data_IF_389606497904
#
_entry.id   IF_389606497904
#
_cell.length_a   1.000
_cell.length_b   1.000
_cell.length_c   1.000
_cell.angle_alpha   90.00
_cell.angle_beta   90.00
_cell.angle_gamma   90.00
#
_symmetry.space_group_name_H-M   'P 1'
#
loop_
_entity.id
_entity.type
_entity.pdbx_description
1 polymer ?
#
# COMPACT_ATOMS: atom_id res chain seq x y z
N UNK A 1 16.41 -14.76 1.80
CA UNK A 1 15.94 -14.49 0.43
C UNK A 1 14.05 -15.79 0.47
N UNK A 2 13.58 -15.13 -0.26
CA UNK A 2 12.52 -16.27 0.01
C UNK A 2 12.15 -17.04 -1.49
N UNK A 3 11.71 -18.23 -1.23
CA UNK A 3 12.00 -19.47 -2.29
C UNK A 3 11.18 -18.87 -3.28
N UNK A 4 11.86 -18.99 -4.31
CA UNK A 4 11.17 -18.46 -5.71
C UNK A 4 10.00 -19.26 -6.63
N UNK A 5 9.71 -20.39 -5.79
CA UNK A 5 9.00 -21.84 -6.30
C UNK A 5 8.33 -22.08 -4.85
N UNK A 6 7.12 -22.33 -4.78
CA UNK A 6 6.34 -22.83 -3.69
C UNK A 6 4.89 -23.46 -3.67
N UNK A 7 4.60 -24.04 -2.72
CA UNK A 7 3.23 -25.28 -3.17
C UNK A 7 2.30 -24.36 -2.53
N UNK A 8 1.18 -24.86 -3.68
CA UNK A 8 -0.39 -23.96 -2.78
C UNK A 8 -0.73 -24.55 -2.10
N UNK A 9 -1.41 -24.04 -1.14
CA UNK A 9 -2.42 -24.65 -0.05
C UNK A 9 -3.27 -25.20 -0.22
N UNK A 10 -3.94 -25.79 0.31
CA UNK A 10 -4.69 -27.01 -0.16
C UNK A 10 -4.54 -27.99 -1.40
N UNK A 11 -3.72 -28.28 -2.05
CA UNK A 11 -3.80 -29.12 -3.09
C UNK A 11 -2.73 -30.16 -2.76
N UNK A 12 -1.98 -30.14 -1.54
CA UNK A 12 -0.82 -30.71 -1.27
C UNK A 12 -1.43 -32.39 -0.43
N UNK A 13 -1.27 -33.43 -0.38
CA UNK A 13 -1.32 -34.01 0.96
C UNK A 13 -0.48 -33.93 1.94
N UNK A 14 -1.42 -34.09 3.13
CA UNK A 14 -0.66 -33.68 4.49
C UNK A 14 0.71 -33.65 5.03
N UNK A 15 1.01 -35.41 4.69
CA UNK A 15 2.21 -35.72 4.52
C UNK A 15 3.70 -35.18 3.64
N UNK A 16 2.98 -34.31 2.73
CA UNK A 16 4.04 -33.57 1.90
C UNK A 16 4.25 -31.96 3.05
N UNK A 17 2.98 -31.57 3.20
CA UNK A 17 2.93 -29.96 3.41
C UNK A 17 3.43 -29.85 4.67
N UNK A 18 3.18 -30.94 5.90
CA UNK A 18 3.76 -31.07 6.92
C UNK A 18 5.70 -30.70 6.81
N UNK A 19 6.32 -31.41 6.66
CA UNK A 19 7.98 -31.34 6.26
C UNK A 19 8.34 -29.73 6.01
N UNK A 20 7.18 -29.21 4.85
CA UNK A 20 7.58 -28.12 4.03
C UNK A 20 6.63 -27.22 3.91
N UNK A 21 6.24 -27.12 5.42
CA UNK A 21 5.25 -26.17 5.91
C UNK A 21 5.72 -24.51 5.49
N UNK A 22 6.99 -24.16 5.51
CA UNK A 22 7.23 -23.44 5.00
C UNK A 22 7.30 -22.40 3.64
N UNK A 23 7.30 -23.85 2.88
CA UNK A 23 6.76 -23.58 1.50
C UNK A 23 5.50 -23.51 0.98
N UNK A 24 4.71 -23.62 2.03
CA UNK A 24 3.28 -23.47 1.65
C UNK A 24 2.74 -22.30 1.16
N UNK A 25 1.52 -21.74 0.31
CA UNK A 25 1.75 -20.47 0.22
C UNK A 25 -0.05 -20.80 -0.02
N UNK A 26 -0.97 -19.85 0.08
CA UNK A 26 -1.85 -19.16 0.12
C UNK A 26 -2.66 -19.20 -1.31
N UNK A 27 -3.53 -19.55 -1.68
CA UNK A 27 -3.72 -19.24 -3.93
C UNK A 27 -4.21 -18.02 -3.63
N UNK A 28 -3.17 -17.32 -4.65
CA UNK A 28 -3.57 -16.18 -5.01
C UNK A 28 -3.97 -15.75 -6.21
N UNK A 29 -4.82 -16.54 -6.62
CA UNK A 29 -5.85 -16.85 -7.29
C UNK A 29 -7.40 -15.94 -6.42
N UNK A 30 -7.06 -16.02 -5.38
CA UNK A 30 -8.87 -15.36 -5.12
C UNK A 30 -8.74 -13.81 -5.19
N UNK A 31 -7.29 -13.60 -5.65
CA UNK A 31 -8.09 -11.96 -5.88
C UNK A 31 -8.64 -11.70 -7.25
N UNK A 32 -8.79 -12.98 -7.72
CA UNK A 32 -9.74 -12.97 -9.23
C UNK A 32 -11.24 -13.16 -8.86
N UNK A 33 -11.41 -13.44 -7.82
CA UNK A 33 -12.93 -13.65 -7.29
C UNK A 33 -13.74 -12.26 -6.50
N UNK A 34 -14.56 -12.08 -7.38
CA UNK A 34 -15.33 -10.53 -6.77
C UNK A 34 -15.82 -10.70 -5.38
N UNK A 35 -16.64 -11.62 -5.15
CA UNK A 35 -16.99 -12.36 -3.57
C UNK A 35 -16.44 -12.81 -2.93
N UNK A 36 -14.80 -12.46 -2.68
CA UNK A 36 -13.48 -12.46 -1.75
C UNK A 36 -14.18 -12.03 -0.53
N UNK A 37 -13.57 -12.99 0.48
CA UNK A 37 -13.73 -12.48 1.66
C UNK A 37 -12.83 -11.39 2.51
N UNK A 38 -12.60 -10.64 2.81
CA UNK A 38 -11.31 -9.58 2.68
C UNK A 38 -10.20 -9.96 3.27
N UNK A 39 -10.17 -11.36 4.57
CA UNK A 39 -9.09 -12.23 5.02
C UNK A 39 -9.01 -12.88 4.02
N UNK A 40 -9.29 -13.62 3.09
CA UNK A 40 -9.06 -14.33 1.95
C UNK A 40 -7.97 -13.91 1.05
N UNK A 41 -8.93 -12.31 0.80
CA UNK A 41 -7.89 -11.40 -0.18
C UNK A 41 -6.99 -10.82 0.43
N UNK A 42 -6.64 -10.45 1.29
CA UNK A 42 -5.58 -10.05 2.52
C UNK A 42 -4.54 -10.97 2.31
N UNK A 43 -5.08 -12.37 2.25
CA UNK A 43 -3.83 -13.74 2.78
C UNK A 43 -3.85 -13.39 0.84
N UNK A 44 -4.11 -13.81 0.02
CA UNK A 44 -3.67 -13.85 -0.92
C UNK A 44 -2.78 -12.30 -1.62
N UNK A 45 -2.87 -11.40 -1.73
CA UNK A 45 -2.49 -10.24 -1.72
C UNK A 45 -0.81 -10.27 -0.81
N UNK A 46 -0.63 -11.43 -0.41
CA UNK A 46 0.70 -11.55 0.05
C UNK A 46 1.53 -12.21 -0.61
N UNK A 47 0.88 -13.10 -1.50
CA UNK A 47 1.75 -13.61 -2.79
C UNK A 47 1.92 -12.17 -4.02
N UNK A 48 1.26 -11.45 -4.11
CA UNK A 48 1.73 -9.98 -4.88
C UNK A 48 2.58 -9.01 -4.76
N UNK A 49 3.63 -9.14 -5.45
CA UNK A 49 4.78 -8.53 -5.41
C UNK A 49 4.80 -7.30 -6.70
N UNK A 50 4.35 -6.15 -6.43
CA UNK A 50 4.37 -5.03 -7.28
C UNK A 50 5.40 -4.35 -7.12
N UNK A 51 6.06 -3.21 -7.93
CA UNK A 51 7.13 -2.24 -7.74
C UNK A 51 8.14 -3.14 -6.90
N UNK A 52 8.20 -3.77 -6.27
CA UNK A 52 9.41 -4.88 -5.42
C UNK A 52 8.91 -4.65 -4.23
N UNK A 53 7.52 -4.26 -3.63
CA UNK A 53 7.13 -4.42 -2.26
C UNK A 53 6.10 -5.46 -2.62
N UNK A 54 5.83 -5.75 -1.32
CA UNK A 54 4.35 -6.64 -0.69
C UNK A 54 3.55 -5.69 -0.14
N UNK A 55 2.41 -5.93 -1.10
CA UNK A 55 0.81 -5.08 -0.54
C UNK A 55 0.59 -6.27 0.56
N UNK A 56 0.48 -5.68 2.04
CA UNK A 56 0.26 -6.63 3.14
C UNK A 56 -0.16 -5.63 4.12
N UNK A 57 -1.31 -5.19 4.37
CA UNK A 57 -1.67 -4.34 4.86
C UNK A 57 -2.81 -5.10 6.30
N UNK A 58 -2.40 -5.09 7.11
CA UNK A 58 -3.48 -5.20 8.30
C UNK A 58 -4.45 -4.53 8.75
N UNK A 59 -5.77 -4.60 9.17
CA UNK A 59 -6.98 -4.19 9.68
C UNK A 59 -6.36 -3.02 11.06
N UNK A 60 -6.50 -2.34 11.70
CA UNK A 60 -6.69 -2.19 12.78
C UNK A 60 -4.78 -1.61 13.68
N UNK A 61 -4.11 -1.12 12.09
CA UNK A 61 -2.65 -1.05 12.87
C UNK A 61 -2.44 0.31 13.37
N UNK A 62 -3.11 1.45 13.19
CA UNK A 62 -2.91 2.84 13.87
C UNK A 62 -3.84 3.26 14.89
N UNK A 63 -4.47 2.62 15.81
CA UNK A 63 -5.64 3.25 16.44
C UNK A 63 -5.36 4.72 17.01
N UNK A 64 -3.78 4.43 17.63
CA UNK A 64 -3.46 5.77 18.51
C UNK A 64 -2.92 6.92 17.50
N UNK A 65 -2.74 6.76 16.05
CA UNK A 65 -2.53 8.01 15.21
C UNK A 65 -3.74 8.52 14.94
N UNK A 66 -4.49 7.16 14.09
CA UNK A 66 -5.84 7.63 14.23
C UNK A 66 -6.31 8.78 15.26
N UNK A 67 -6.52 8.33 15.99
CA UNK A 67 -6.97 9.24 17.04
C UNK A 67 -6.34 10.54 17.06
N UNK A 68 -5.12 10.55 17.07
CA UNK A 68 -4.52 12.07 16.85
C UNK A 68 -5.09 12.96 16.12
N UNK A 69 -5.56 12.15 14.55
CA UNK A 69 -6.25 13.30 13.94
C UNK A 69 -7.74 13.44 14.09
N UNK A 70 -8.49 12.22 14.45
CA UNK A 70 -10.17 12.50 15.05
C UNK A 70 -10.20 12.84 16.22
N UNK A 71 -9.44 13.39 17.14
CA UNK A 71 -9.23 13.97 18.39
C UNK A 71 -8.91 15.57 18.26
N UNK A 72 -7.77 15.77 17.46
CA UNK A 72 -7.03 17.03 17.18
C UNK A 72 -7.81 18.05 15.75
N UNK A 73 -8.56 17.16 15.56
CA UNK A 73 -9.14 18.06 13.59
C UNK A 73 -10.48 18.04 13.79
N UNK A 74 -11.24 18.81 13.39
CA UNK A 74 -12.71 18.67 12.81
C UNK A 74 -12.75 18.24 11.20
N UNK A 75 -12.72 17.52 11.19
CA UNK A 75 -12.57 16.47 9.81
C UNK A 75 -14.21 16.62 8.82
N UNK A 76 -15.10 17.20 9.25
CA UNK A 76 -16.02 17.78 8.84
C UNK A 76 -15.88 18.57 7.31
N UNK A 77 -16.45 18.40 6.23
CA UNK A 77 -16.45 18.77 4.86
C UNK A 77 -14.93 18.85 4.73
N UNK A 78 -13.68 18.10 5.42
CA UNK A 78 -12.67 17.92 4.43
C UNK A 78 -12.36 16.74 3.68
N UNK A 79 -11.37 17.31 2.85
CA UNK A 79 -10.86 16.64 1.76
C UNK A 79 -9.46 15.76 2.30
N UNK A 80 -9.87 14.54 2.26
CA UNK A 80 -8.76 13.52 3.21
C UNK A 80 -8.32 12.41 2.30
N UNK A 81 -6.66 12.62 1.91
CA UNK A 81 -6.61 11.80 0.71
C UNK A 81 -5.01 10.65 2.29
N UNK A 82 -4.79 9.55 1.78
CA UNK A 82 -4.46 8.38 2.58
C UNK A 82 -3.03 8.12 1.52
N UNK A 83 -1.81 8.67 0.88
CA UNK A 83 -1.26 8.08 0.30
C UNK A 83 -0.38 6.93 1.23
N UNK A 84 0.20 5.77 -0.31
CA UNK A 84 0.76 5.25 0.04
C UNK A 84 -0.29 3.82 0.78
N UNK A 85 -1.52 3.74 0.68
CA UNK A 85 -2.60 3.49 1.03
C UNK A 85 -2.60 1.79 0.94
N UNK A 86 -1.70 1.27 0.54
CA UNK A 86 -1.70 -0.47 -0.30
C UNK A 86 -2.75 -0.41 -1.20
N UNK A 87 -3.82 -1.35 -0.07
CA UNK A 87 -4.89 -1.74 -0.79
C UNK A 87 -6.27 -1.51 0.16
N UNK A 88 -6.22 -0.26 1.12
CA UNK A 88 -6.76 0.56 1.69
C UNK A 88 -7.69 -0.02 2.85
N UNK A 89 -6.94 -1.08 3.45
CA UNK A 89 -7.41 -1.71 4.77
C UNK A 89 -7.36 -0.62 5.67
N UNK A 90 -6.33 0.08 5.89
CA UNK A 90 -6.27 0.88 7.29
C UNK A 90 -6.89 2.26 6.82
N UNK A 91 -6.88 2.59 5.43
CA UNK A 91 -7.99 3.61 5.28
C UNK A 91 -9.73 3.44 5.73
N UNK A 92 -10.45 2.30 5.76
CA UNK A 92 -11.40 1.27 6.15
C UNK A 92 -11.02 2.07 7.41
N UNK A 93 -10.22 1.51 8.37
CA UNK A 93 -10.07 1.79 9.80
C UNK A 93 -10.37 3.21 10.03
N UNK A 94 -9.99 4.34 9.13
CA UNK A 94 -9.58 5.35 9.48
C UNK A 94 -11.04 6.15 9.44
N UNK A 95 -11.52 5.98 8.03
CA UNK A 95 -13.00 5.97 7.64
C UNK A 95 -13.73 6.05 8.99
N UNK A 96 -14.32 4.54 9.76
CA UNK A 96 -14.94 3.73 10.12
C UNK A 96 -15.03 4.73 11.43
N UNK A 97 -14.22 5.52 12.08
CA UNK A 97 -13.72 6.69 13.33
C UNK A 97 -14.17 8.10 12.74
N UNK A 98 -14.62 8.10 11.65
CA UNK A 98 -14.65 9.68 11.19
C UNK A 98 -16.56 9.90 11.09
N UNK A 99 -16.28 10.67 11.93
CA UNK A 99 -18.38 11.43 11.61
C UNK A 99 -18.82 11.41 10.81
N UNK A 100 -17.68 12.64 9.66
CA UNK A 100 -17.92 12.99 8.32
C UNK A 100 -16.71 13.72 8.00
N UNK A 101 -17.08 13.61 6.44
CA UNK A 101 -15.82 14.22 5.53
C UNK A 101 -16.36 14.71 3.92
N UNK A 102 -15.78 15.47 3.46
CA UNK A 102 -16.59 16.18 1.71
C UNK A 102 -15.86 14.81 1.35
N UNK A 103 -14.95 13.97 1.42
CA UNK A 103 -14.34 13.56 0.40
C UNK A 103 -13.12 12.46 0.81
N UNK A 104 -12.87 11.15 0.85
CA UNK A 104 -11.97 10.46 0.76
C UNK A 104 -11.17 9.83 -0.24
N UNK A 105 -10.11 10.21 -0.38
CA UNK A 105 -9.09 9.35 -1.63
C UNK A 105 -8.27 8.96 -1.36
N UNK A 106 -8.41 7.36 -1.71
CA UNK A 106 -7.42 6.10 -1.36
C UNK A 106 -6.10 6.54 -2.53
N UNK A 107 -5.25 6.78 -2.48
CA UNK A 107 -4.06 6.80 -2.98
C UNK A 107 -2.73 5.91 -2.89
N UNK A 108 -2.15 5.39 -3.87
CA UNK A 108 -1.27 4.62 -4.04
C UNK A 108 -0.53 4.71 -5.39
N UNK A 109 0.78 4.28 -5.72
CA UNK A 109 1.45 3.93 -6.75
C UNK A 109 0.98 3.19 -7.75
N UNK A 110 0.67 1.79 -7.15
CA UNK A 110 -0.28 0.49 -8.05
C UNK A 110 -1.43 0.09 -7.47
N UNK A 111 -2.55 0.28 -8.04
CA UNK A 111 -3.48 -0.42 -8.14
C UNK A 111 -4.19 -1.31 -9.03
N UNK A 112 -3.49 -1.56 -9.92
CA UNK A 112 -4.08 -2.53 -11.23
C UNK A 112 -2.77 -3.69 -11.34
N UNK A 113 -3.47 -4.77 -11.70
CA UNK A 113 -3.03 -6.02 -12.35
C UNK A 113 -3.30 -6.19 -13.28
N UNK A 114 -2.24 -7.07 -14.28
CA UNK A 114 -2.95 -7.53 -15.49
C UNK A 114 -3.26 -9.29 -14.79
N UNK A 115 -4.17 -10.21 -15.35
CA UNK A 115 -4.34 -11.53 -15.20
C UNK A 115 -4.49 -12.18 -16.81
N UNK A 116 -3.85 -13.24 -16.85
CA UNK A 116 -3.99 -14.13 -17.95
C UNK A 116 -3.88 -15.40 -17.84
N UNK A 117 -4.75 -15.94 -18.32
CA UNK A 117 -5.34 -17.32 -17.91
C UNK A 117 -4.12 -18.06 -19.45
N UNK A 118 -3.41 -18.64 -18.96
CA UNK A 118 -2.53 -20.24 -19.95
C UNK A 118 -2.60 -21.12 -20.07
N UNK A 119 -2.96 -22.02 -20.49
CA UNK A 119 -3.73 -24.01 -20.36
C UNK A 119 -4.22 -23.86 -18.67
N UNK A 120 -3.36 -24.34 -17.77
CA UNK A 120 -3.92 -24.46 -16.17
C UNK A 120 -3.02 -23.84 -15.33
N UNK A 121 -2.75 -22.78 -16.10
CA UNK A 121 -2.13 -21.55 -15.49
C UNK A 121 -2.95 -20.42 -15.43
N UNK A 122 -2.30 -19.17 -13.84
CA UNK A 122 -3.02 -17.84 -14.27
C UNK A 122 -1.67 -16.65 -14.51
N UNK A 123 -1.15 -16.42 -15.12
CA UNK A 123 -0.39 -15.26 -14.99
C UNK A 123 -0.72 -13.99 -14.96
N UNK A 124 0.54 -13.15 -13.78
CA UNK A 124 -0.22 -11.90 -13.09
C UNK A 124 1.27 -11.02 -13.61
N UNK A 125 0.60 -10.06 -14.58
CA UNK A 125 1.75 -8.99 -14.86
C UNK A 125 1.52 -7.61 -14.21
N UNK A 126 2.53 -6.81 -13.94
CA UNK A 126 2.27 -5.49 -13.60
C UNK A 126 2.39 -4.71 -14.53
N UNK A 127 1.86 -3.02 -14.29
CA UNK A 127 1.38 -2.11 -15.60
C UNK A 127 2.21 -2.10 -16.90
N UNK A 128 3.80 -2.40 -16.42
CA UNK A 128 4.62 -2.19 -17.18
C UNK A 128 4.55 -3.75 -17.88
N UNK A 129 3.99 -4.65 -17.85
CA UNK A 129 4.26 -6.05 -18.64
C UNK A 129 5.15 -6.84 -17.65
N UNK A 130 5.77 -6.50 -16.72
CA UNK A 130 6.64 -7.76 -16.25
C UNK A 130 5.83 -9.03 -15.63
N UNK A 131 6.52 -10.27 -15.71
CA UNK A 131 5.74 -11.09 -14.93
C UNK A 131 6.02 -11.58 -13.85
N UNK A 132 4.68 -11.01 -12.82
CA UNK A 132 5.23 -10.69 -11.35
C UNK A 132 4.89 -12.22 -10.74
N UNK A 133 4.19 -12.99 -11.01
CA UNK A 133 3.67 -14.21 -10.19
C UNK A 133 3.56 -14.81 -11.55
N UNK A 134 3.23 -16.47 -11.21
CA UNK A 134 2.36 -17.61 -12.17
C UNK A 134 2.06 -18.64 -11.00
N UNK A 135 0.86 -18.62 -11.40
CA UNK A 135 0.16 -19.89 -10.47
C UNK A 135 -0.46 -21.07 -11.39
N UNK A 136 0.21 -21.86 -10.52
CA UNK A 136 -0.80 -23.23 -11.84
C UNK A 136 -1.18 -23.79 -10.20
N UNK A 137 -2.05 -24.82 -10.69
CA UNK A 137 -2.66 -25.85 -10.38
C UNK A 137 -2.08 -26.25 -8.57
N UNK A 138 -0.64 -26.67 -8.62
CA UNK A 138 0.05 -27.35 -7.36
C UNK A 138 1.01 -26.15 -6.85
N UNK A 139 1.71 -25.26 -7.93
CA UNK A 139 2.47 -24.76 -7.66
C UNK A 139 2.42 -23.31 -7.81
N UNK A 140 3.54 -22.25 -7.25
CA UNK A 140 3.35 -20.96 -7.45
C UNK A 140 5.13 -20.50 -7.79
N UNK A 141 5.37 -19.82 -8.75
CA UNK A 141 6.34 -19.08 -9.24
C UNK A 141 7.00 -17.43 -9.42
N UNK A 142 7.71 -16.52 -8.91
CA UNK A 142 7.97 -15.47 -8.67
C UNK A 142 9.17 -15.27 -10.03
N UNK A 143 8.88 -15.08 -11.33
CA UNK A 143 9.84 -15.14 -12.14
C UNK A 143 10.47 -14.05 -12.01
N UNK A 144 10.23 -12.78 -11.32
CA UNK A 144 10.79 -11.45 -10.67
C UNK A 144 12.10 -11.70 -9.82
N UNK A 145 11.46 -12.71 -8.66
CA UNK A 145 13.23 -13.35 -7.65
C UNK A 145 14.01 -14.20 -8.59
N UNK A 146 13.68 -14.86 -9.39
CA UNK A 146 14.81 -15.71 -10.25
C UNK A 146 14.89 -15.35 -11.68
N UNK A 147 16.15 -15.54 -11.72
CA UNK A 147 16.33 -15.73 -13.33
C UNK A 147 16.08 -17.60 -14.04
N UNK A 148 16.39 -18.37 -13.15
CA UNK A 148 16.62 -19.59 -13.37
C UNK A 148 15.02 -19.74 -13.61
N UNK A 149 14.05 -18.85 -12.83
CA UNK A 149 12.83 -19.54 -12.73
C UNK A 149 12.03 -18.84 -13.85
N UNK A 150 12.73 -17.87 -14.15
CA UNK A 150 12.27 -16.96 -15.80
C UNK A 150 12.46 -17.56 -16.80
N UNK A 151 13.80 -18.20 -17.04
CA UNK A 151 13.89 -18.84 -18.04
C UNK A 151 13.48 -20.33 -18.24
N UNK A 152 12.81 -21.03 -17.07
CA UNK A 152 12.05 -21.91 -16.80
C UNK A 152 10.63 -22.16 -17.87
N UNK A 153 10.11 -20.50 -17.19
CA UNK A 153 8.39 -20.32 -17.77
C UNK A 153 7.93 -19.41 -18.71
N UNK A 154 9.78 -19.39 -19.69
CA UNK A 154 9.59 -18.30 -20.43
C UNK A 154 8.58 -18.52 -21.63
N UNK A 155 8.36 -19.85 -21.88
CA UNK A 155 7.48 -20.58 -23.30
C UNK A 155 5.82 -19.98 -22.53
N UNK A 156 5.62 -19.85 -21.31
CA UNK A 156 4.19 -19.60 -20.80
C UNK A 156 4.29 -17.95 -20.25
N UNK A 157 4.89 -17.23 -20.04
CA UNK A 157 5.23 -16.02 -19.72
C UNK A 157 4.94 -16.12 -21.64
N UNK A 158 5.37 -15.79 -22.12
CA UNK A 158 5.57 -15.17 -23.86
C UNK A 158 3.90 -15.83 -24.56
N UNK A 159 3.56 -17.14 -24.20
CA UNK A 159 2.12 -17.19 -24.61
C UNK A 159 1.21 -16.46 -23.65
N UNK A 160 1.18 -16.47 -22.52
CA UNK A 160 -0.01 -15.36 -21.71
C UNK A 160 -0.01 -13.74 -22.33
N UNK A 161 1.34 -13.31 -22.74
CA UNK A 161 1.29 -11.93 -23.73
C UNK A 161 1.09 -11.87 -25.29
N UNK A 162 1.34 -13.17 -25.79
CA UNK A 162 0.74 -13.15 -27.07
C UNK A 162 -0.50 -13.15 -27.51
N UNK A 163 -1.34 -14.10 -26.24
CA UNK A 163 -2.53 -14.46 -26.21
C UNK A 163 -3.52 -13.38 -26.84
N UNK A 164 -3.10 -11.62 -27.07
CA UNK A 164 -3.88 -10.43 -27.82
C UNK A 164 -4.93 -10.59 -26.82
N UNK A 165 -5.60 -11.52 -25.54
CA UNK A 165 -6.66 -11.36 -25.11
C UNK A 165 -6.21 -10.15 -23.90
N UNK A 166 -6.59 -8.26 -23.81
CA UNK A 166 -6.53 -8.23 -22.77
C UNK A 166 -6.29 -8.92 -21.39
N UNK A 167 -5.45 -8.80 -20.61
CA UNK A 167 -5.61 -9.78 -19.62
C UNK A 167 -6.70 -8.87 -18.44
N UNK A 168 -7.24 -9.83 -17.77
CA UNK A 168 -8.37 -9.16 -16.97
C UNK A 168 -7.61 -8.02 -15.82
N UNK A 169 -7.93 -7.35 -16.09
CA UNK A 169 -7.56 -6.08 -14.87
C UNK A 169 -7.75 -6.54 -13.39
N UNK A 170 -7.02 -6.45 -12.53
CA UNK A 170 -7.05 -6.80 -11.08
C UNK A 170 -7.02 -5.76 -10.12
N UNK A 171 -8.30 -4.90 -9.42
CA UNK A 171 -7.94 -4.12 -8.72
C UNK A 171 -7.72 -4.66 -7.49
N UNK A 172 -6.13 -4.27 -6.88
CA UNK A 172 -5.95 -4.97 -5.65
C UNK A 172 -6.47 -3.78 -4.22
N UNK A 173 -7.68 -3.34 -4.39
CA UNK A 173 -8.50 -3.19 -3.52
C UNK A 173 -9.25 -4.01 -2.28
N UNK A 174 -8.84 -3.70 -0.87
CA UNK A 174 -9.57 -4.49 -0.52
C UNK A 174 -11.15 -5.00 -0.28
N UNK A 175 -11.70 -5.63 -0.92
CA UNK A 175 -13.01 -6.10 -0.75
C UNK A 175 -13.82 -4.83 0.01
N UNK A 176 -13.82 -4.49 1.41
CA UNK A 176 -14.64 -3.87 2.23
C UNK A 176 -14.45 -2.46 1.65
N UNK A 177 -13.24 -2.06 0.98
CA UNK A 177 -13.04 -0.70 0.80
C UNK A 177 -13.91 -0.68 -0.75
N UNK A 178 -13.91 -1.59 -1.61
CA UNK A 178 -14.67 -1.42 -3.10
C UNK A 178 -16.02 -1.70 -2.42
N UNK A 179 -16.24 -2.24 -1.50
CA UNK A 179 -17.80 -2.20 -0.84
C UNK A 179 -17.91 -0.59 -0.69
N UNK A 180 -17.66 0.29 0.07
CA UNK A 180 -17.40 1.10 0.68
C UNK A 180 -17.53 2.43 -0.24
N UNK A 181 -17.07 2.40 -1.77
CA UNK A 181 -16.88 3.00 -2.56
C UNK A 181 -17.97 2.91 -3.18
N UNK A 182 -18.49 1.86 -3.45
CA UNK A 182 -20.48 1.69 -3.89
C UNK A 182 -21.07 2.42 -3.21
N UNK A 183 -21.07 2.11 -2.08
CA UNK A 183 -22.26 2.79 -0.85
C UNK A 183 -21.81 4.23 -0.67
N UNK A 184 -20.68 4.80 -1.02
CA UNK A 184 -20.55 5.93 -0.59
C UNK A 184 -19.76 6.59 -1.59
N UNK A 185 -20.66 7.69 -2.67
CA UNK A 185 -19.56 8.10 -3.71
C UNK A 185 -18.85 9.27 -3.50
N UNK A 186 -18.04 9.51 -2.37
CA UNK A 186 -17.54 10.42 -1.40
C UNK A 186 -15.84 9.74 -1.14
N UNK A 187 -16.18 8.29 -1.19
CA UNK A 187 -14.80 7.54 -1.41
C UNK A 187 -14.38 7.16 -3.00
N UNK A 188 -13.28 7.66 -3.06
CA UNK A 188 -12.67 6.91 -4.35
C UNK A 188 -11.31 6.65 -4.18
N UNK A 189 -10.47 5.79 -5.14
CA UNK A 189 -9.22 5.63 -5.56
C UNK A 189 -8.55 6.44 -6.36
N UNK A 190 -7.07 6.42 -6.11
CA UNK A 190 -6.05 7.54 -7.41
C UNK A 190 -4.90 7.01 -7.29
N UNK A 191 -4.50 6.74 -8.37
CA UNK A 191 -2.98 6.19 -9.01
C UNK A 191 -2.06 7.71 -8.26
N UNK A 192 -1.40 7.99 -7.50
CA UNK A 192 -0.64 9.09 -7.18
C UNK A 192 0.97 8.65 -7.07
N UNK A 193 2.00 9.17 -6.60
CA UNK A 193 3.46 9.01 -6.34
C UNK A 193 3.42 9.94 -5.60
N UNK A 194 4.05 9.61 -4.28
CA UNK A 194 4.25 10.11 -3.24
C UNK A 194 5.36 11.77 -2.98
N UNK A 195 6.59 11.37 -4.62
CA UNK A 195 6.95 12.27 -4.54
C UNK A 195 6.53 13.70 -5.72
N UNK A 196 5.32 13.59 -6.01
CA UNK A 196 4.59 14.65 -6.87
C UNK A 196 3.35 15.24 -5.83
N UNK A 197 3.55 16.68 -6.30
CA UNK A 197 2.52 17.67 -5.76
C UNK A 197 1.17 16.72 -6.34
N UNK A 198 0.21 16.82 -5.58
CA UNK A 198 -1.00 16.51 -5.61
C UNK A 198 -1.46 17.31 -6.81
N UNK A 199 -2.54 17.11 -7.36
CA UNK A 199 -3.00 18.13 -8.50
C UNK A 199 -4.49 17.70 -8.37
N UNK A 200 -5.14 19.20 -8.47
CA UNK A 200 -6.59 19.57 -8.35
C UNK A 200 -6.81 20.43 -6.71
N UNK A 201 -8.39 20.09 -6.08
CA UNK A 201 -8.45 20.20 -5.40
C UNK A 201 -6.97 19.94 -3.98
N UNK A 202 -6.76 21.03 -3.89
CA UNK A 202 -5.66 20.86 -2.22
C UNK A 202 -6.28 19.98 -0.82
N UNK A 203 -5.82 18.88 -0.27
CA UNK A 203 -6.07 18.48 0.26
C UNK A 203 -6.27 18.73 2.07
N UNK A 204 -7.15 18.76 2.93
CA UNK A 204 -7.07 19.12 4.12
C UNK A 204 -6.26 18.64 4.80
N UNK A 205 -5.98 17.47 4.86
CA UNK A 205 -5.31 16.32 5.06
C UNK A 205 -5.28 15.29 4.27
N UNK A 206 -3.63 15.00 4.80
CA UNK A 206 -2.87 13.73 3.96
C UNK A 206 -2.48 13.04 5.32
N UNK A 207 -2.87 11.82 5.06
CA UNK A 207 -2.43 10.56 5.85
C UNK A 207 -1.25 9.98 5.10
N UNK A 208 -0.40 9.65 5.60
CA UNK A 208 0.52 8.21 5.10
C UNK A 208 1.60 7.74 6.29
N UNK A 209 1.12 6.11 5.79
CA UNK A 209 1.36 5.48 6.70
C UNK A 209 2.55 4.25 5.94
N UNK A 210 4.05 3.89 7.07
CA UNK A 210 4.42 2.90 6.28
C UNK A 210 5.42 3.44 5.34
N UNK A 211 5.45 4.39 4.71
CA UNK A 211 5.70 4.69 3.68
C UNK A 211 6.94 5.53 3.48
N UNK A 212 7.31 6.83 4.33
CA UNK A 212 8.13 7.48 4.37
C UNK A 212 9.33 6.75 5.13
N UNK A 213 9.49 6.20 5.30
CA UNK A 213 11.00 5.11 6.38
C UNK A 213 12.22 5.18 5.43
N UNK A 214 13.29 5.37 6.76
CA UNK A 214 14.73 5.28 6.58
C UNK A 214 14.96 4.01 5.46
N UNK A 215 14.55 3.31 5.90
CA UNK A 215 14.40 1.35 5.57
C UNK A 215 14.29 1.82 3.94
N UNK A 216 13.75 2.15 3.53
CA UNK A 216 13.34 2.04 2.12
C UNK A 216 13.78 3.23 1.43
N UNK A 217 14.25 4.21 1.59
CA UNK A 217 14.34 5.78 1.15
C UNK A 217 15.36 6.34 2.04
N UNK A 218 16.75 7.33 1.25
CA UNK A 218 17.21 8.14 1.97
C UNK A 218 16.45 9.60 2.62
N UNK A 219 17.30 10.01 3.08
CA UNK A 219 16.85 11.37 3.91
C UNK A 219 16.42 12.57 3.17
N UNK A 220 17.44 12.37 2.03
CA UNK A 220 16.88 13.34 0.83
C UNK A 220 15.30 13.27 -0.32
N UNK A 221 15.41 11.42 -0.55
CA UNK A 221 14.20 11.16 -0.84
C UNK A 221 12.88 11.74 -0.24
N UNK A 222 13.20 11.33 1.67
CA UNK A 222 12.01 11.52 2.15
C UNK A 222 11.55 13.05 2.31
N UNK A 223 12.83 13.80 2.43
CA UNK A 223 12.89 15.49 2.33
C UNK A 223 12.01 15.48 0.86
N UNK A 224 12.43 15.05 -0.19
CA UNK A 224 11.64 15.71 -1.36
C UNK A 224 9.86 15.21 -1.37
N UNK A 225 9.48 13.80 -0.94
CA UNK A 225 8.49 13.74 -0.60
C UNK A 225 7.25 14.33 0.30
N UNK A 226 8.33 14.79 1.35
CA UNK A 226 7.50 16.15 2.55
C UNK A 226 7.36 17.49 1.66
N UNK A 227 8.52 17.31 0.77
CA UNK A 227 8.10 19.21 -0.14
C UNK A 227 6.65 19.05 -1.10
N UNK A 228 6.82 18.11 -1.43
CA UNK A 228 5.65 17.37 -2.08
C UNK A 228 4.51 17.26 -2.00
N UNK A 229 4.09 16.53 -0.73
CA UNK A 229 3.51 16.66 0.98
C UNK A 229 2.70 18.21 1.33
N UNK A 230 4.00 18.94 1.70
CA UNK A 230 3.93 20.22 1.81
C UNK A 230 2.70 20.94 0.88
N UNK A 231 3.39 20.97 -0.24
CA UNK A 231 2.92 21.82 -1.14
C UNK A 231 1.67 21.34 -1.76
N UNK A 232 1.06 20.26 -1.47
CA UNK A 232 0.29 19.56 -1.49
C UNK A 232 -1.26 20.02 -0.85
N UNK A 233 -0.81 20.20 0.35
CA UNK A 233 -1.80 20.67 1.21
C UNK A 233 -2.70 22.08 1.27
N UNK A 234 -3.28 22.14 1.60
CA UNK A 234 -3.85 23.92 1.84
C UNK A 234 -3.48 24.24 3.24
N UNK A 235 -3.57 25.33 2.93
CA UNK A 235 -2.82 26.53 4.36
C UNK A 235 -3.84 25.79 5.32
N UNK A 236 -3.22 26.12 6.37
CA UNK A 236 -3.53 25.41 7.45
C UNK A 236 -4.05 23.70 7.86
N UNK A 237 -3.96 22.86 6.28
CA UNK A 237 -3.76 21.69 6.59
C UNK A 237 -3.68 20.72 7.20
N UNK A 238 -3.22 19.47 7.32
CA UNK A 238 -2.82 18.59 8.34
C UNK A 238 -1.99 17.30 7.26
N UNK A 239 -0.98 17.03 8.07
CA UNK A 239 -0.21 16.05 8.21
C UNK A 239 -0.17 14.74 9.30
N UNK A 240 -0.44 13.67 8.89
CA UNK A 240 -0.83 12.66 9.48
C UNK A 240 0.38 11.62 8.94
N UNK A 241 1.91 11.29 10.17
CA UNK A 241 2.75 10.23 9.79
C UNK A 241 2.43 9.51 10.53
N UNK A 242 3.07 7.93 10.14
CA UNK A 242 2.14 6.78 10.87
C UNK A 242 3.35 6.14 10.84
N UNK A 243 4.32 5.42 11.66
CA UNK A 243 5.50 4.39 11.04
C UNK A 243 5.20 3.30 12.37
N UNK A 244 4.83 1.63 12.30
CA UNK A 244 4.64 0.59 12.32
C UNK A 244 6.58 0.25 12.93
N UNK A 245 6.50 0.06 14.16
CA UNK A 245 7.46 -0.62 15.19
C UNK A 245 7.45 -1.79 14.41
N UNK A 246 9.32 -2.37 14.18
CA UNK A 246 9.68 -3.55 13.80
C UNK A 246 9.78 -4.31 15.30
N UNK A 247 9.62 -3.85 16.32
CA UNK A 247 10.12 -4.18 17.68
C UNK A 247 9.09 -5.04 18.54
N UNK A 248 8.55 -6.13 18.69
CA UNK A 248 7.53 -6.54 18.96
C UNK A 248 7.05 -6.10 20.48
N UNK A 249 5.63 -5.99 20.42
CA UNK A 249 5.15 -5.33 21.85
C UNK A 249 5.35 -3.88 21.51
N UNK A 250 5.96 -3.12 20.66
CA UNK A 250 6.24 -1.32 20.38
C UNK A 250 4.68 -1.19 19.53
N UNK A 251 4.19 0.00 20.26
CA UNK A 251 2.94 0.18 19.24
C UNK A 251 3.38 1.54 18.44
N UNK A 252 2.58 1.72 17.57
CA UNK A 252 2.61 2.80 16.19
C UNK A 252 3.16 4.05 16.71
N UNK A 253 4.16 4.22 15.89
CA UNK A 253 4.56 5.92 16.03
C UNK A 253 3.95 6.90 14.88
N UNK A 254 3.20 7.74 16.08
CA UNK A 254 2.21 8.63 15.10
C UNK A 254 2.57 10.08 15.27
N UNK A 255 2.67 10.94 14.29
CA UNK A 255 2.89 12.43 14.00
C UNK A 255 1.83 13.10 13.70
N UNK A 256 1.19 13.90 13.92
CA UNK A 256 0.06 15.35 13.26
C UNK A 256 0.57 16.14 13.51
N UNK A 257 0.75 17.03 11.80
CA UNK A 257 1.19 18.31 11.97
C UNK A 257 0.39 19.05 11.00
N UNK A 258 0.96 20.35 11.11
CA UNK A 258 -0.15 21.36 10.93
C UNK A 258 0.67 22.06 9.75
N UNK A 259 0.46 22.22 8.34
CA UNK A 259 1.26 23.26 7.83
C UNK A 259 0.70 24.68 8.17
N UNK A 260 1.85 25.43 8.35
CA UNK A 260 2.10 26.92 8.40
C UNK A 260 3.35 27.71 7.59
N UNK A 261 2.87 28.12 6.86
CA UNK A 261 3.67 29.32 5.79
C UNK A 261 4.30 28.18 4.80
N UNK A 262 5.88 28.17 5.38
CA UNK A 262 6.75 27.31 4.30
C UNK A 262 6.94 26.02 5.16
N UNK A 263 6.67 25.75 6.42
CA UNK A 263 7.14 24.33 7.28
C UNK A 263 5.20 23.67 7.44
N UNK A 264 6.05 22.95 8.80
CA UNK A 264 5.24 22.26 9.33
C UNK A 264 5.10 22.58 10.88
N UNK A 265 3.93 22.67 11.48
CA UNK A 265 3.94 22.83 12.71
C UNK A 265 3.48 21.43 13.17
N UNK A 266 4.15 20.94 14.39
CA UNK A 266 3.86 20.13 15.55
C UNK A 266 2.28 19.80 15.92
N UNK A 267 1.63 19.53 16.27
CA UNK A 267 -0.02 19.59 16.86
C UNK A 267 -0.13 18.45 17.92
N UNK A 268 0.42 17.22 17.89
CA UNK A 268 0.47 15.98 18.30
C UNK A 268 0.88 14.86 18.02
N UNK A 269 1.73 14.31 19.19
CA UNK A 269 2.60 12.82 18.56
C UNK A 269 1.82 11.49 19.75
N UNK A 270 1.89 10.54 19.05
CA UNK A 270 1.91 9.36 20.10
C UNK A 270 3.00 9.24 20.99
N UNK A 271 3.22 8.84 22.12
CA UNK A 271 4.30 8.61 23.01
C UNK A 271 5.36 8.23 22.64
N UNK A 272 5.71 7.72 21.05
CA UNK A 272 6.99 7.25 20.44
C UNK A 272 6.37 8.04 19.25
N UNK A 273 7.46 9.07 18.91
CA UNK A 273 7.43 9.63 17.79
C UNK A 273 8.08 9.15 16.60
N UNK A 274 7.40 9.58 15.21
CA UNK A 274 7.67 9.11 13.76
C UNK A 274 9.21 8.87 13.80
N UNK A 275 10.02 8.04 12.75
CA UNK A 275 11.08 8.06 12.81
C UNK A 275 12.04 9.20 11.90
N UNK A 276 11.11 9.91 11.12
CA UNK A 276 11.52 10.85 10.14
C UNK A 276 10.75 12.35 10.69
N UNK A 277 10.42 12.83 12.22
CA UNK A 277 10.18 13.91 12.65
C UNK A 277 10.99 15.04 12.46
N UNK A 278 12.73 14.64 12.78
CA UNK A 278 13.17 15.93 12.07
C UNK A 278 13.71 16.00 10.85
N UNK A 279 13.28 15.10 10.26
CA UNK A 279 12.88 15.57 8.96
C UNK A 279 11.64 16.30 8.33
N UNK A 280 10.42 16.21 8.97
CA UNK A 280 9.36 17.11 8.92
C UNK A 280 9.58 18.57 9.27
N UNK A 281 10.55 18.32 10.66
CA UNK A 281 10.56 19.89 11.41
C UNK A 281 11.69 20.65 10.65
N UNK A 282 12.14 19.97 9.38
CA UNK A 282 13.62 20.84 8.62
C UNK A 282 12.54 21.10 7.05
N UNK A 283 11.38 20.74 6.66
CA UNK A 283 10.79 21.22 5.63
C UNK A 283 10.33 23.10 5.90
N UNK A 284 10.68 23.71 4.96
CA UNK A 284 10.40 25.34 4.91
C UNK A 284 11.61 25.73 5.90
N UNK A 285 12.55 25.37 6.74
CA UNK A 285 14.14 25.75 7.16
C UNK A 285 14.61 26.40 6.63
N UNK A 286 15.33 27.42 6.57
CA UNK A 286 16.23 27.80 5.57
C UNK A 286 17.70 26.73 5.67
N UNK A 287 17.99 26.74 4.57
CA UNK A 287 19.19 25.84 4.28
C UNK A 287 20.34 26.84 5.12
N UNK A 288 20.93 26.06 6.21
CA UNK A 288 22.01 26.98 6.60
C UNK A 288 23.08 26.68 5.95
N UNK A 289 23.68 27.52 5.02
CA UNK A 289 25.44 27.15 4.63
C UNK A 289 26.25 26.37 5.10
N UNK A 290 26.39 24.70 4.56
CA UNK A 290 27.23 24.32 5.17
C UNK A 290 28.57 25.28 4.86
N UNK A 291 28.98 25.18 6.61
CA UNK A 291 30.74 26.52 6.29
C UNK A 291 31.96 24.84 6.04
#
# INVERSE_FOLDING_TARGET
MLAPIRLVKGRWPSFITGPLARFVWVDPRAVLDPDVSADEFKSAMSAVHVGGTIKITGSNRHPLADALLTESVDLRDSLIVDIGASDGSTSIDLMDHIVDFKAFVIADLFFTIKASKSWRHVVFFDEQGECILIVGNWLLAWPSQSRAVRVLYQPLIARARAAGRPGQDVLLLNPRVRQRMADDPRVSYRVHDVFTTWSGEKPDVIKVANLLRRLYFSDADITRALCAIHESLAEGGHFLVVDNSRIPGMPPRGGLYRKVGSGFQTVACTENIPEIDDLVASVGAPVQPTA
#
